data_IF_720158429108
#
_entry.id   IF_720158429108
#
_cell.length_a   1.000
_cell.length_b   1.000
_cell.length_c   1.000
_cell.angle_alpha   90.00
_cell.angle_beta   90.00
_cell.angle_gamma   90.00
#
_symmetry.space_group_name_H-M   'P 1'
#
loop_
_entity.id
_entity.type
_entity.pdbx_description
1 polymer ?
#
# COMPACT_ATOMS: atom_id res chain seq x y z
N UNK A 1 20.12 15.70 9.93
CA UNK A 1 20.13 14.81 9.00
C UNK A 1 19.59 15.38 7.73
N UNK A 2 18.69 16.02 7.54
CA UNK A 2 18.11 16.91 6.31
C UNK A 2 18.83 17.83 5.67
N UNK A 3 20.12 18.43 6.50
CA UNK A 3 20.78 19.37 5.57
C UNK A 3 21.84 18.16 4.68
N UNK A 4 22.30 17.41 5.69
CA UNK A 4 23.57 16.42 5.01
C UNK A 4 22.80 15.21 3.84
N UNK A 5 21.73 15.19 4.08
CA UNK A 5 21.13 14.72 2.78
C UNK A 5 21.00 15.71 1.52
N UNK A 6 20.72 16.94 1.65
CA UNK A 6 21.01 18.00 0.53
C UNK A 6 21.69 18.33 0.50
N UNK A 7 22.91 18.12 1.31
CA UNK A 7 24.09 18.73 0.61
C UNK A 7 25.25 17.23 -0.66
N UNK A 8 24.45 16.52 0.25
CA UNK A 8 24.90 14.76 -0.77
C UNK A 8 23.76 14.54 -1.99
N UNK A 9 22.80 15.41 -2.03
CA UNK A 9 22.07 15.29 -3.23
C UNK A 9 22.43 16.58 -4.12
N UNK A 10 22.84 17.52 -3.71
CA UNK A 10 23.39 18.46 -4.28
C UNK A 10 24.94 18.38 -5.14
N UNK A 11 25.79 17.65 -4.13
CA UNK A 11 26.94 17.18 -4.31
C UNK A 11 27.24 16.10 -5.64
N UNK A 12 26.80 15.05 -5.36
CA UNK A 12 26.75 13.54 -5.74
C UNK A 12 25.74 13.27 -6.84
N UNK A 13 24.45 13.62 -6.40
CA UNK A 13 23.54 13.63 -7.85
C UNK A 13 23.95 13.69 -9.25
N UNK A 14 24.62 13.41 -10.24
CA UNK A 14 24.48 14.10 -11.45
C UNK A 14 22.96 14.87 -11.96
N UNK A 15 24.04 16.03 -12.90
CA UNK A 15 22.73 17.02 -13.12
C UNK A 15 22.12 16.21 -14.11
N UNK A 16 20.76 15.84 -14.10
CA UNK A 16 19.76 15.20 -15.32
C UNK A 16 19.84 16.04 -16.67
N UNK A 17 20.20 15.48 -17.56
CA UNK A 17 20.32 16.34 -18.57
C UNK A 17 18.58 15.67 -19.23
N UNK A 18 17.64 15.79 -18.92
CA UNK A 18 16.92 15.49 -19.52
C UNK A 18 16.30 15.36 -20.83
N UNK A 19 16.70 14.07 -21.70
CA UNK A 19 17.24 13.72 -23.04
C UNK A 19 15.59 13.59 -23.57
N UNK A 20 14.80 13.17 -22.39
CA UNK A 20 12.97 13.88 -23.24
C UNK A 20 12.55 15.14 -22.89
N UNK A 21 12.31 15.75 -23.93
CA UNK A 21 11.24 16.93 -23.68
C UNK A 21 10.47 16.49 -22.50
N UNK A 22 9.84 17.54 -21.42
CA UNK A 22 9.38 17.46 -20.56
C UNK A 22 7.80 17.30 -21.28
N UNK A 23 6.67 16.65 -21.26
CA UNK A 23 5.38 16.76 -21.77
C UNK A 23 4.56 18.18 -21.06
N UNK A 24 3.89 18.85 -22.01
CA UNK A 24 2.93 19.53 -20.99
C UNK A 24 2.41 19.16 -20.29
N UNK A 25 2.17 20.09 -19.46
CA UNK A 25 1.56 19.75 -17.96
C UNK A 25 -0.14 18.90 -18.33
N UNK A 26 -0.65 19.30 -18.95
CA UNK A 26 -1.88 19.26 -19.76
C UNK A 26 -2.03 17.87 -20.09
N UNK A 27 -0.68 17.36 -20.64
CA UNK A 27 -0.76 16.08 -21.43
C UNK A 27 -0.47 15.04 -20.34
N UNK A 28 0.36 15.34 -19.21
CA UNK A 28 0.77 14.41 -17.87
C UNK A 28 -0.59 14.31 -17.37
N UNK A 29 -1.60 15.46 -17.46
CA UNK A 29 -2.79 15.21 -16.96
C UNK A 29 -3.67 14.15 -17.02
N UNK A 30 -3.66 14.36 -18.67
CA UNK A 30 -4.73 13.38 -19.51
C UNK A 30 -3.76 11.60 -19.54
N UNK A 31 -2.32 11.46 -18.95
CA UNK A 31 -2.20 10.04 -18.50
C UNK A 31 -2.51 9.91 -17.44
N UNK A 32 -2.45 10.46 -16.33
CA UNK A 32 -2.36 10.07 -15.07
C UNK A 32 -4.29 10.22 -14.87
N UNK A 33 -5.29 10.69 -15.66
CA UNK A 33 -6.74 10.18 -16.00
C UNK A 33 -6.86 8.88 -16.64
N UNK A 34 -5.74 8.14 -17.28
CA UNK A 34 -6.03 7.02 -17.79
C UNK A 34 -6.61 5.85 -16.92
N UNK A 35 -8.13 4.96 -17.06
CA UNK A 35 -8.37 4.56 -15.87
C UNK A 35 -7.21 3.43 -15.23
N UNK A 36 -6.79 2.59 -15.50
CA UNK A 36 -5.47 2.04 -15.10
C UNK A 36 -4.80 2.76 -14.03
N UNK A 37 -4.11 3.81 -14.52
CA UNK A 37 -3.59 4.85 -13.50
C UNK A 37 -4.59 5.18 -11.99
N UNK A 38 -5.88 5.13 -12.61
CA UNK A 38 -6.89 5.94 -11.53
C UNK A 38 -7.34 4.87 -10.77
N UNK A 39 -7.55 3.40 -11.31
CA UNK A 39 -7.49 2.26 -10.63
C UNK A 39 -6.40 1.71 -9.76
N UNK A 40 -5.07 2.22 -10.05
CA UNK A 40 -3.72 1.98 -8.81
C UNK A 40 -3.51 3.19 -7.79
N UNK A 41 -3.81 4.24 -7.81
CA UNK A 41 -3.90 4.91 -6.99
C UNK A 41 -5.14 4.64 -6.34
N UNK A 42 -6.32 4.45 -6.53
CA UNK A 42 -7.25 3.95 -5.81
C UNK A 42 -7.08 2.64 -4.82
N UNK A 43 -5.68 1.77 -5.63
CA UNK A 43 -5.38 0.32 -4.73
C UNK A 43 -4.66 0.70 -3.69
N UNK A 44 -3.82 1.96 -4.17
CA UNK A 44 -2.85 2.24 -3.07
C UNK A 44 -3.96 3.22 -1.96
N UNK A 45 -4.89 3.71 -2.33
CA UNK A 45 -5.19 4.18 -1.14
C UNK A 45 -6.30 3.42 -0.25
N UNK A 46 -6.45 2.17 -0.82
CA UNK A 46 -7.03 1.23 0.04
C UNK A 46 -6.15 0.16 0.04
N UNK A 47 -5.16 -0.21 -0.43
CA UNK A 47 -4.33 -1.24 0.47
C UNK A 47 -3.88 -0.98 0.87
N UNK A 48 -3.06 0.40 1.85
CA UNK A 48 -2.30 0.84 2.34
C UNK A 48 -3.32 1.63 3.89
N UNK A 49 -4.22 1.99 3.65
CA UNK A 49 -5.17 2.46 4.39
C UNK A 49 -5.75 1.86 4.95
N UNK A 50 -5.96 0.53 5.04
CA UNK A 50 -6.84 -0.82 6.03
C UNK A 50 -5.41 -0.77 7.38
N UNK A 51 -3.86 -0.53 7.02
CA UNK A 51 -3.15 -0.65 8.21
C UNK A 51 -3.13 0.14 9.02
N UNK A 52 -3.96 1.33 8.91
CA UNK A 52 -3.80 2.35 9.71
C UNK A 52 -5.54 2.60 10.51
N UNK A 53 -6.08 1.94 9.63
CA UNK A 53 -7.31 1.56 10.36
C UNK A 53 -6.80 0.75 11.72
N UNK A 54 -5.96 0.06 12.18
CA UNK A 54 -5.20 -0.64 13.03
C UNK A 54 -4.15 -0.08 14.00
N UNK A 55 -3.31 0.45 13.79
CA UNK A 55 -2.23 1.36 13.67
C UNK A 55 -2.38 2.25 14.31
N UNK A 56 -3.14 3.43 13.67
CA UNK A 56 -3.78 4.75 14.70
C UNK A 56 -3.66 4.45 15.65
N UNK A 57 -4.51 2.89 16.37
CA UNK A 57 -4.74 2.73 17.98
C UNK A 57 -4.70 1.34 18.33
N UNK A 58 -2.39 1.22 17.92
CA UNK A 58 -2.02 0.11 18.29
C UNK A 58 -1.84 0.51 19.56
N UNK A 59 -1.84 1.34 20.29
CA UNK A 59 -1.05 1.31 21.44
C UNK A 59 -2.65 1.05 22.77
N UNK A 60 -3.96 1.64 21.97
CA UNK A 60 -5.00 1.48 23.21
C UNK A 60 -5.15 -0.51 22.25
N UNK A 61 -5.22 -0.65 21.72
CA UNK A 61 -5.16 -2.06 21.23
C UNK A 61 -4.15 -3.37 22.01
N UNK A 62 -2.90 -2.90 22.35
CA UNK A 62 -2.13 -3.38 22.98
C UNK A 62 -2.76 -3.39 24.49
N UNK A 63 -3.15 -2.69 25.16
CA UNK A 63 -2.79 -2.37 26.31
C UNK A 63 -4.27 -2.87 27.03
N UNK A 64 -4.96 -2.09 26.42
CA UNK A 64 -6.79 -2.65 26.83
C UNK A 64 -7.08 -3.59 26.56
N UNK A 65 -6.63 -4.48 25.52
CA UNK A 65 -7.10 -5.29 24.59
C UNK A 65 -6.07 -6.28 25.01
N UNK A 66 -5.01 -6.71 24.37
CA UNK A 66 -4.16 -7.44 24.84
C UNK A 66 -3.27 -7.55 26.17
N UNK A 67 -3.97 -6.63 27.11
CA UNK A 67 -3.81 -6.67 28.54
C UNK A 67 -2.00 -6.54 28.56
N UNK A 68 -1.05 -5.82 27.75
CA UNK A 68 0.05 -5.34 28.23
C UNK A 68 0.37 -4.12 28.76
N UNK A 69 1.58 -4.18 29.61
CA UNK A 69 1.82 -3.00 30.42
C UNK A 69 2.46 -1.95 29.08
N UNK A 70 2.16 -0.35 29.66
CA UNK A 70 2.31 0.23 28.86
C UNK A 70 4.27 0.47 28.41
N UNK A 71 4.77 0.42 29.34
CA UNK A 71 6.27 0.08 28.44
C UNK A 71 6.41 -0.84 28.10
N UNK A 72 5.34 -2.28 27.55
CA UNK A 72 5.49 -2.84 26.70
C UNK A 72 5.40 -2.38 25.10
N UNK A 73 4.76 -1.62 24.92
CA UNK A 73 4.66 -0.82 23.86
C UNK A 73 5.33 -0.82 22.95
N UNK A 74 6.63 0.26 23.54
CA UNK A 74 7.73 0.75 22.55
C UNK A 74 8.41 -0.72 22.13
N UNK A 75 8.62 -1.55 22.86
CA UNK A 75 9.82 -3.03 22.49
C UNK A 75 8.58 -3.78 21.10
N UNK A 76 7.24 -3.50 21.33
CA UNK A 76 6.19 -3.77 20.39
C UNK A 76 6.37 -3.15 19.19
N UNK A 77 6.63 -1.87 19.00
CA UNK A 77 6.37 -1.38 18.07
C UNK A 77 7.85 -1.68 17.31
N UNK A 78 8.86 -1.66 17.94
CA UNK A 78 10.14 -2.38 17.41
C UNK A 78 9.98 -3.17 16.38
N UNK A 79 9.19 -4.95 17.04
CA UNK A 79 8.71 -5.77 16.45
C UNK A 79 8.30 -5.28 15.02
N UNK A 80 7.45 -4.32 15.23
CA UNK A 80 6.64 -4.02 13.75
C UNK A 80 7.38 -3.35 12.79
N UNK A 81 8.48 -2.35 13.26
CA UNK A 81 9.79 -1.56 12.52
C UNK A 81 10.77 -2.85 11.96
N UNK A 82 11.11 -3.85 12.49
CA UNK A 82 11.76 -4.80 11.90
C UNK A 82 11.18 -5.59 10.83
N UNK A 83 9.75 -6.06 10.92
CA UNK A 83 8.86 -6.53 10.07
C UNK A 83 8.32 -5.67 8.45
N UNK A 84 8.79 -4.21 8.92
CA UNK A 84 8.56 -3.20 7.95
C UNK A 84 10.01 -3.50 7.36
N UNK A 85 10.79 -3.46 7.62
CA UNK A 85 12.09 -3.39 7.07
C UNK A 85 11.78 -4.80 5.65
N UNK A 86 11.63 -6.19 6.63
CA UNK A 86 11.64 -7.21 5.90
C UNK A 86 10.12 -7.16 4.41
N UNK A 87 9.42 -6.84 4.82
CA UNK A 87 8.43 -6.43 4.45
C UNK A 87 9.07 -5.94 3.10
N UNK A 88 9.52 -4.93 2.97
CA UNK A 88 9.78 -3.35 2.30
C UNK A 88 10.62 -4.41 1.14
N UNK A 89 11.87 -4.75 2.04
CA UNK A 89 12.49 -5.73 0.92
C UNK A 89 12.29 -7.09 0.16
N UNK A 90 10.86 -7.78 0.83
CA UNK A 90 10.70 -8.74 0.37
C UNK A 90 9.50 -8.41 -1.21
N UNK A 91 8.45 -7.61 -0.90
CA UNK A 91 7.67 -6.86 -1.69
C UNK A 91 8.61 -6.18 -3.19
N UNK A 92 9.91 -5.33 -3.20
CA UNK A 92 10.48 -4.99 -3.94
C UNK A 92 10.95 -6.29 -4.58
N UNK A 93 11.76 -7.17 -3.85
CA UNK A 93 12.29 -8.18 -5.14
C UNK A 93 11.18 -9.01 -5.88
N UNK A 94 9.94 -9.09 -4.79
CA UNK A 94 9.00 -10.38 -5.60
C UNK A 94 8.40 -9.16 -6.80
N UNK A 95 7.93 -7.75 -6.72
CA UNK A 95 7.74 -6.69 -7.69
C UNK A 95 8.58 -6.83 -8.74
N UNK A 96 9.70 -7.00 -8.50
CA UNK A 96 10.90 -7.02 -9.75
C UNK A 96 10.59 -8.28 -10.47
N UNK A 97 10.55 -9.08 -10.25
CA UNK A 97 10.23 -10.50 -10.50
C UNK A 97 8.81 -10.73 -11.78
N UNK A 98 7.77 -10.35 -10.48
CA UNK A 98 6.42 -10.59 -11.52
C UNK A 98 5.43 -9.45 -10.69
N UNK A 99 5.30 -8.35 -11.19
CA UNK A 99 4.51 -7.21 -10.58
C UNK A 99 3.64 -7.68 -10.31
N UNK A 100 2.40 -7.68 -11.07
CA UNK A 100 0.90 -8.66 -10.80
C UNK A 100 0.62 -9.49 -10.05
N UNK A 101 1.49 -10.48 -10.12
CA UNK A 101 1.27 -11.59 -8.96
C UNK A 101 1.79 -11.16 -7.96
N UNK A 102 3.02 -10.27 -7.83
CA UNK A 102 3.31 -9.58 -6.11
C UNK A 102 2.53 -8.48 -5.60
N UNK A 103 1.72 -7.77 -6.40
CA UNK A 103 0.44 -6.88 -6.11
C UNK A 103 -0.40 -7.70 -5.37
N UNK A 104 -0.88 -8.44 -6.23
CA UNK A 104 -2.51 -9.57 -5.97
C UNK A 104 -1.17 -10.48 -4.05
N UNK A 105 -0.39 -10.94 -4.21
CA UNK A 105 -0.10 -11.43 -3.22
C UNK A 105 0.19 -10.72 -2.28
N UNK A 106 0.77 -9.61 -2.15
CA UNK A 106 0.96 -8.82 -1.10
C UNK A 106 -0.40 -8.15 -0.24
N UNK A 107 -1.36 -8.13 -1.07
CA UNK A 107 -2.57 -7.37 -0.72
C UNK A 107 -3.34 -8.82 -0.44
N UNK A 108 -3.16 -10.06 -0.80
CA UNK A 108 -3.83 -10.89 -0.15
C UNK A 108 -2.99 -11.40 1.45
N UNK A 109 -2.12 -11.31 1.38
CA UNK A 109 -0.85 -11.61 2.80
C UNK A 109 -1.82 -10.27 3.85
N UNK A 110 -1.99 -9.36 3.64
CA UNK A 110 -2.12 -8.22 4.34
C UNK A 110 -3.28 -7.88 4.70
N UNK A 111 -4.50 -8.50 3.46
CA UNK A 111 -5.99 -8.79 4.05
C UNK A 111 -6.20 -10.21 4.84
N UNK A 112 -5.17 -11.06 4.94
CA UNK A 112 -5.03 -12.20 5.61
C UNK A 112 -4.51 -12.14 7.30
N UNK A 113 -3.25 -11.21 7.16
CA UNK A 113 -2.82 -10.78 8.63
C UNK A 113 -3.58 -10.13 8.99
N UNK A 114 -4.23 -9.05 8.79
CA UNK A 114 -5.65 -7.98 9.27
C UNK A 114 -6.47 -8.91 10.03
N UNK A 115 -7.12 -9.97 9.25
CA UNK A 115 -8.25 -10.86 9.53
C UNK A 115 -7.85 -11.90 10.67
N UNK A 116 -6.61 -12.43 10.06
CA UNK A 116 -6.12 -13.55 11.38
C UNK A 116 -6.00 -12.35 12.61
N UNK A 117 -5.54 -11.29 12.63
CA UNK A 117 -5.35 -10.83 13.88
C UNK A 117 -6.15 -10.80 15.08
N UNK A 118 -7.38 -10.70 14.32
CA UNK A 118 -8.30 -10.58 15.33
C UNK A 118 -8.64 -11.70 16.24
N UNK A 119 -8.29 -12.94 16.16
CA UNK A 119 -7.96 -13.96 16.82
C UNK A 119 -6.79 -14.54 17.61
N UNK A 120 -5.82 -13.50 17.49
CA UNK A 120 -4.50 -13.06 18.35
C UNK A 120 -5.14 -12.15 19.49
N UNK A 121 -5.90 -11.37 19.04
CA UNK A 121 -6.28 -10.08 20.12
C UNK A 121 -6.06 -10.63 21.68
N UNK A 122 -6.34 -11.77 22.17
CA UNK A 122 -6.47 -12.18 23.73
C UNK A 122 -5.42 -12.73 24.11
N UNK A 123 -4.10 -13.30 22.76
CA UNK A 123 -2.89 -13.77 23.12
C UNK A 123 -1.55 -12.96 23.02
N UNK A 124 -0.95 -12.44 23.91
CA UNK A 124 0.23 -11.30 23.91
C UNK A 124 1.20 -12.07 23.41
N UNK A 125 1.54 -13.30 23.20
CA UNK A 125 2.32 -13.95 22.26
C UNK A 125 2.04 -13.60 20.68
N UNK A 126 0.95 -14.39 20.62
CA UNK A 126 0.46 -13.97 19.23
C UNK A 126 0.15 -12.66 18.64
N UNK A 127 0.02 -11.31 19.82
CA UNK A 127 -0.09 -10.43 19.38
C UNK A 127 1.09 -9.70 18.85
N UNK A 128 2.29 -9.92 19.58
CA UNK A 128 3.86 -9.75 19.06
C UNK A 128 3.40 -10.14 17.60
N UNK A 129 3.71 -11.32 17.48
CA UNK A 129 3.76 -12.05 15.87
C UNK A 129 2.91 -11.21 14.94
N UNK A 130 1.55 -11.21 15.66
CA UNK A 130 0.52 -10.52 14.27
C UNK A 130 1.30 -8.95 14.23
N UNK A 131 1.71 -7.99 15.34
CA UNK A 131 2.36 -6.47 14.71
C UNK A 131 3.24 -7.03 14.16
N UNK A 132 4.34 -7.60 14.04
CA UNK A 132 5.05 -7.93 13.19
C UNK A 132 5.01 -7.98 11.73
N UNK A 133 4.10 -8.96 11.36
CA UNK A 133 3.57 -9.60 10.17
C UNK A 133 2.89 -8.53 10.01
N UNK A 134 2.33 -7.32 10.37
CA UNK A 134 1.18 -6.63 10.17
C UNK A 134 2.37 -5.82 9.39
N UNK A 135 3.56 -5.35 10.33
CA UNK A 135 4.48 -4.44 9.20
C UNK A 135 5.25 -5.10 7.97
N UNK A 136 5.55 -6.10 8.19
CA UNK A 136 6.07 -6.66 7.12
C UNK A 136 4.79 -6.90 5.90
N UNK A 137 3.55 -7.33 5.80
CA UNK A 137 2.60 -7.05 5.28
C UNK A 137 2.19 -5.81 4.24
N UNK A 138 1.86 -4.86 5.08
CA UNK A 138 1.81 -3.82 4.90
C UNK A 138 3.18 -3.03 3.80
N UNK A 139 4.17 -3.24 4.50
CA UNK A 139 5.00 -2.99 3.45
C UNK A 139 5.84 -3.30 2.28
N UNK A 140 5.34 -4.63 2.70
CA UNK A 140 5.52 -5.69 1.28
C UNK A 140 4.47 -4.89 -0.10
N UNK A 141 3.72 -4.28 0.20
CA UNK A 141 2.55 -3.69 -0.53
C UNK A 141 2.87 -2.51 -1.63
N UNK A 142 4.07 -1.61 -0.52
CA UNK A 142 4.34 -0.08 -1.09
C UNK A 142 5.10 -0.40 -2.36
N UNK A 143 6.24 -1.49 -2.47
CA UNK A 143 6.46 -1.27 -4.17
C UNK A 143 6.01 -1.50 -5.33
N UNK A 144 4.97 -2.88 -5.66
CA UNK A 144 4.05 -3.30 -6.09
C UNK A 144 3.16 -2.10 -6.57
N UNK A 145 2.65 -1.53 -5.58
CA UNK A 145 1.67 -0.19 -5.80
C UNK A 145 2.39 1.24 -6.31
N UNK A 146 3.04 1.56 -6.49
CA UNK A 146 3.91 2.05 -6.30
C UNK A 146 4.69 1.65 -8.05
N UNK A 147 5.15 0.52 -8.16
CA UNK A 147 5.60 0.50 -9.85
C UNK A 147 4.13 -0.10 -10.44
N UNK A 148 3.25 -0.58 -10.12
CA UNK A 148 2.35 -0.37 -10.84
C UNK A 148 1.90 0.62 -11.56
N UNK A 149 1.85 1.53 -10.11
CA UNK A 149 1.28 3.14 -11.07
C UNK A 149 2.34 3.80 -12.12
N UNK A 150 3.16 3.48 -11.96
CA UNK A 150 4.87 4.01 -12.39
C UNK A 150 4.71 3.07 -13.89
N UNK A 151 4.38 2.04 -14.14
CA UNK A 151 4.16 1.62 -15.16
C UNK A 151 2.68 2.05 -16.37
N UNK A 152 1.66 2.15 -15.73
CA UNK A 152 1.02 2.80 -16.29
C UNK A 152 0.59 4.50 -16.51
N UNK A 153 1.36 4.99 -16.11
CA UNK A 153 1.61 6.28 -15.90
C UNK A 153 2.76 6.19 -16.93
N UNK A 154 3.29 5.61 -18.12
CA UNK A 154 4.20 5.69 -19.21
C UNK A 154 4.10 6.95 -20.09
N UNK A 155 5.16 8.11 -19.66
CA UNK A 155 5.32 9.45 -20.36
C UNK A 155 4.70 10.29 -18.97
N UNK A 156 4.34 10.19 -17.86
CA UNK A 156 4.05 10.92 -17.07
C UNK A 156 4.95 10.12 -15.43
N UNK A 157 5.62 9.37 -15.71
CA UNK A 157 6.04 8.97 -14.27
C UNK A 157 6.23 9.96 -13.01
N UNK A 158 6.54 10.92 -13.24
CA UNK A 158 7.24 11.81 -11.81
C UNK A 158 6.07 12.04 -11.49
N UNK A 159 5.03 12.61 -11.79
CA UNK A 159 3.70 13.52 -11.97
C UNK A 159 2.88 11.96 -11.10
N UNK A 160 2.84 10.99 -11.68
CA UNK A 160 1.93 9.93 -11.13
C UNK A 160 2.61 9.29 -9.85
N UNK A 161 4.09 9.43 -9.43
CA UNK A 161 5.10 8.94 -8.39
C UNK A 161 4.51 10.18 -7.12
N UNK A 162 4.38 10.93 -7.76
CA UNK A 162 4.14 12.28 -6.55
C UNK A 162 2.12 11.99 -6.27
N UNK A 163 1.56 11.67 -7.02
CA UNK A 163 -0.11 11.70 -6.82
C UNK A 163 -0.39 10.12 -6.37
N UNK A 164 0.68 8.92 -6.19
CA UNK A 164 0.74 7.75 -5.55
C UNK A 164 1.28 8.02 -3.96
N UNK A 165 2.08 8.78 -3.81
CA UNK A 165 2.45 9.32 -2.47
C UNK A 165 1.30 10.43 -1.63
N UNK A 166 0.89 10.93 -2.21
CA UNK A 166 -0.74 11.40 -1.93
C UNK A 166 -1.86 10.36 -1.43
N UNK A 167 -1.60 9.48 -2.89
CA UNK A 167 -2.74 8.38 -2.26
C UNK A 167 -2.49 7.66 -0.89
N UNK A 168 -0.67 7.30 -1.08
CA UNK A 168 -0.60 6.94 0.24
C UNK A 168 -1.28 7.27 1.55
N UNK A 169 -0.58 8.99 1.94
CA UNK A 169 -1.37 9.57 2.78
C UNK A 169 -2.19 9.56 2.99
N UNK A 170 -3.65 9.94 1.54
CA UNK A 170 -4.96 9.60 1.76
C UNK A 170 -5.48 8.41 2.52
N UNK A 171 -4.89 7.52 1.72
CA UNK A 171 -4.88 6.09 2.38
C UNK A 171 -4.62 6.16 4.30
N UNK A 172 -3.74 6.73 4.57
CA UNK A 172 -3.68 7.01 6.12
C UNK A 172 -4.76 7.81 7.17
N UNK A 173 -5.17 8.99 6.10
CA UNK A 173 -6.08 9.54 6.58
C UNK A 173 -7.08 8.59 6.59
N UNK A 174 -7.61 8.07 5.72
CA UNK A 174 -9.08 6.89 5.67
C UNK A 174 -9.00 6.09 6.38
N UNK A 175 -7.82 5.76 6.40
CA UNK A 175 -7.95 4.41 7.49
C UNK A 175 -7.90 4.98 9.03
N UNK A 176 -7.12 5.79 9.50
CA UNK A 176 -7.54 6.65 11.10
C UNK A 176 -8.76 7.00 11.05
N UNK A 177 -9.47 7.92 10.10
CA UNK A 177 -10.89 8.23 10.39
C UNK A 177 -11.25 7.08 10.07
N UNK A 178 -11.35 5.63 9.77
CA UNK A 178 -12.27 4.48 9.94
C UNK A 178 -12.26 4.11 10.78
N UNK A 179 -11.05 3.71 11.68
CA UNK A 179 -10.74 3.46 13.15
C UNK A 179 -12.15 4.29 13.77
N UNK A 180 -11.51 5.51 14.11
CA UNK A 180 -11.92 6.09 14.84
C UNK A 180 -13.29 5.82 14.98
N UNK A 181 -14.07 6.27 13.76
CA UNK A 181 -15.84 6.33 13.15
C UNK A 181 -16.25 4.63 14.33
N UNK A 182 -15.14 3.46 13.47
CA UNK A 182 -15.64 2.09 13.97
C UNK A 182 -15.67 2.17 15.71
N UNK A 183 -15.08 2.74 16.57
CA UNK A 183 -14.65 3.23 17.94
C UNK A 183 -16.20 4.17 18.27
N UNK A 184 -15.91 4.99 17.50
CA UNK A 184 -17.04 5.59 18.11
C UNK A 184 -18.63 4.90 17.88
N UNK A 185 -18.94 4.16 16.80
CA UNK A 185 -20.12 3.59 16.76
C UNK A 185 -20.13 2.56 17.80
N UNK A 186 -19.58 1.97 18.43
CA UNK A 186 -19.45 0.89 19.56
C UNK A 186 -19.21 -0.47 19.15
N UNK A 187 -18.58 0.09 18.05
CA UNK A 187 -17.96 -1.49 17.74
C UNK A 187 -16.39 -2.36 18.97
N UNK A 188 -15.86 -1.39 19.09
CA UNK A 188 -15.11 -1.24 20.13
C UNK A 188 -13.55 -1.18 19.24
N UNK A 189 -12.36 -1.71 20.42
CA UNK A 189 -11.04 -1.32 19.93
C UNK A 189 -10.92 -3.58 18.95
N UNK A 190 -11.50 -3.80 19.35
CA UNK A 190 -11.00 -5.43 18.72
C UNK A 190 -12.00 -5.11 17.22
N UNK A 191 -12.37 -4.87 16.84
CA UNK A 191 -13.12 -4.87 15.72
C UNK A 191 -12.32 -3.92 14.49
N UNK A 192 -11.53 -3.17 14.73
CA UNK A 192 -10.42 -2.51 14.31
C UNK A 192 -9.31 -3.38 12.99
N UNK A 193 -9.28 -4.81 13.75
CA UNK A 193 -8.37 -5.90 12.87
C UNK A 193 -9.29 -6.25 11.67
N UNK A 194 -10.76 -6.60 11.76
CA UNK A 194 -11.86 -6.90 10.78
C UNK A 194 -12.03 -6.29 9.90
N UNK A 195 -12.48 -5.04 10.45
CA UNK A 195 -12.75 -3.73 9.88
C UNK A 195 -11.75 -3.43 8.69
N UNK A 196 -10.92 -3.21 9.21
CA UNK A 196 -8.64 -3.28 8.62
C UNK A 196 -8.69 -3.54 7.52
N UNK A 197 -8.89 -5.08 7.54
CA UNK A 197 -9.13 -6.13 6.74
C UNK A 197 -9.85 -6.24 5.64
N UNK A 198 -10.99 -5.35 5.39
CA UNK A 198 -11.81 -5.33 4.26
C UNK A 198 -11.38 -4.00 3.75
N UNK A 199 -10.64 -3.00 4.03
CA UNK A 199 -10.17 -2.20 3.05
C UNK A 199 -8.95 -2.69 2.31
N UNK A 200 -7.99 -3.83 2.78
CA UNK A 200 -6.98 -4.38 1.56
C UNK A 200 -7.46 -5.27 0.79
N UNK A 201 -8.87 -5.97 1.10
CA UNK A 201 -9.57 -7.11 0.86
C UNK A 201 -10.23 -6.06 -0.58
N UNK A 202 -10.90 -4.97 -0.33
CA UNK A 202 -11.57 -4.31 -1.59
C UNK A 202 -10.79 -3.73 -2.53
N UNK A 203 -9.18 -3.20 -2.26
CA UNK A 203 -7.71 -3.10 -2.90
C UNK A 203 -7.27 -4.32 -3.67
N UNK A 204 -7.93 -5.45 -3.10
CA UNK A 204 -7.66 -6.90 -3.98
C UNK A 204 -8.39 -6.96 -4.96
N UNK A 205 -9.55 -7.03 -4.70
CA UNK A 205 -10.73 -6.50 -5.75
C UNK A 205 -10.68 -5.98 -6.58
N UNK A 206 -10.19 -4.61 -6.38
CA UNK A 206 -10.04 -3.23 -7.22
C UNK A 206 -8.65 -3.96 -8.34
N UNK A 207 -7.60 -4.56 -7.82
CA UNK A 207 -6.68 -5.49 -8.79
C UNK A 207 -7.32 -6.33 -9.63
N UNK A 208 -7.99 -7.02 -9.12
CA UNK A 208 -8.44 -8.23 -9.68
C UNK A 208 -8.88 -8.02 -10.95
N UNK A 209 -10.02 -6.51 -10.88
CA UNK A 209 -11.00 -5.85 -12.26
C UNK A 209 -10.04 -5.51 -12.74
N UNK A 210 -9.04 -4.53 -12.43
CA UNK A 210 -7.92 -3.80 -12.98
C UNK A 210 -7.07 -4.90 -14.34
N UNK A 211 -6.80 -6.28 -13.70
CA UNK A 211 -6.52 -7.30 -14.37
C UNK A 211 -7.44 -7.98 -15.50
N UNK A 212 -9.05 -7.80 -14.88
CA UNK A 212 -9.61 -8.46 -16.20
C UNK A 212 -10.01 -7.61 -16.95
N UNK A 213 -9.72 -5.99 -16.93
CA UNK A 213 -10.08 -5.05 -17.95
C UNK A 213 -8.92 -5.22 -18.86
N UNK A 214 -7.58 -5.31 -18.57
CA UNK A 214 -6.42 -5.27 -19.21
C UNK A 214 -6.97 -6.65 -20.15
N UNK A 215 -6.73 -7.57 -19.56
CA UNK A 215 -6.49 -8.87 -20.27
C UNK A 215 -8.09 -8.55 -21.64
N UNK A 216 -9.19 -8.17 -21.51
CA UNK A 216 -10.11 -8.06 -22.18
C UNK A 216 -9.95 -7.36 -23.26
N UNK A 217 -9.04 -5.38 -23.17
CA UNK A 217 -8.49 -5.08 -24.21
C UNK A 217 -7.41 -5.67 -24.72
N UNK A 218 -6.47 -6.55 -24.64
CA UNK A 218 -5.71 -7.39 -25.15
C UNK A 218 -5.90 -8.16 -26.20
N UNK A 219 -7.22 -8.82 -25.61
CA UNK A 219 -8.04 -9.23 -26.77
C UNK A 219 -8.23 -9.05 -28.00
N UNK A 220 -9.21 -7.60 -27.60
CA UNK A 220 -9.75 -7.09 -28.72
C UNK A 220 -8.99 -6.64 -29.66
N UNK A 221 -7.63 -6.18 -28.79
CA UNK A 221 -6.48 -5.51 -29.84
C UNK A 221 -6.43 -6.83 -30.92
N UNK A 222 -5.95 -8.05 -29.88
CA UNK A 222 -5.41 -9.44 -31.16
C UNK A 222 -6.48 -9.57 -32.27
N UNK A 223 -7.84 -9.85 -31.49
CA UNK A 223 -9.05 -10.23 -32.67
C UNK A 223 -9.39 -8.87 -34.22
N UNK A 224 -8.79 -7.35 -33.39
CA UNK A 224 -9.15 -6.12 -34.71
C UNK A 224 -7.74 -6.82 -35.51
N UNK A 225 -6.80 -6.96 -35.39
CA UNK A 225 -5.36 -7.00 -36.16
C UNK A 225 -5.67 -8.40 -36.84
N UNK A 226 -6.49 -9.70 -36.06
CA UNK A 226 -6.73 -11.03 -37.24
C UNK A 226 -7.63 -10.60 -37.93
N UNK A 227 -8.88 -9.32 -38.20
CA UNK A 227 -9.73 -8.89 -38.88
C UNK A 227 -8.97 -8.29 -40.25
N UNK A 228 -7.72 -7.87 -39.69
CA UNK A 228 -7.07 -6.60 -40.56
C UNK A 228 -6.29 -7.11 -41.61
N UNK A 229 -5.54 -8.69 -41.02
CA UNK A 229 -4.97 -9.88 -42.26
C UNK A 229 -5.52 -10.42 -42.99
#
# INVERSE_FOLDING_TARGET
IGVIATAVIATLVPKDRGETAPLAFRDELKVVGRPQVLLGLLMTVLGFGGMFTVYTYIQPLLTEVAGFAESAVSPILLVFGVGMIVGNLLGGKFADRKLMPALLATLATLTLVMGLMTFALHSQWAMVLFVGLLGAAAFATVSPLQLWVLQKAEGAQSLASSLNIGAFNLGNAFGAWLGGAVIMHGAGLGALTWVGALVPLSALLVALYSVSLQKRSDRLLVAAESNAA
#
